data_IF_149217457098
#
_entry.id   IF_149217457098
#
_cell.length_a   1.000
_cell.length_b   1.000
_cell.length_c   1.000
_cell.angle_alpha   90.00
_cell.angle_beta   90.00
_cell.angle_gamma   90.00
#
_symmetry.space_group_name_H-M   'P 1'
#
loop_
_entity.id
_entity.type
_entity.pdbx_description
1 polymer ?
#
# COMPACT_ATOMS: atom_id res chain seq x y z
N UNK A 1 24.84 -16.16 16.95
CA UNK A 1 24.27 -16.22 17.77
C UNK A 1 23.32 -14.97 18.34
N UNK A 2 23.85 -14.03 18.30
CA UNK A 2 22.95 -12.29 18.17
C UNK A 2 22.51 -12.55 16.84
N UNK A 3 22.60 -12.49 15.81
CA UNK A 3 21.91 -12.60 14.53
C UNK A 3 20.62 -13.30 14.31
N UNK A 4 20.68 -14.75 14.73
CA UNK A 4 19.63 -15.50 15.26
C UNK A 4 18.61 -14.81 16.12
N UNK A 5 19.23 -14.77 17.25
CA UNK A 5 18.26 -13.72 18.55
C UNK A 5 17.40 -12.72 17.94
N UNK A 6 18.24 -11.89 16.76
CA UNK A 6 17.37 -10.92 16.34
C UNK A 6 16.13 -11.14 15.01
N UNK A 7 16.46 -11.97 15.16
CA UNK A 7 15.80 -12.84 13.90
C UNK A 7 14.22 -12.98 14.24
N UNK A 8 14.73 -13.96 15.64
CA UNK A 8 13.72 -14.50 16.41
C UNK A 8 13.07 -13.46 16.84
N UNK A 9 13.18 -12.56 17.74
CA UNK A 9 12.52 -11.29 18.09
C UNK A 9 12.42 -10.35 16.82
N UNK A 10 12.51 -10.08 15.90
CA UNK A 10 11.49 -9.81 14.36
C UNK A 10 10.23 -10.31 14.09
N UNK A 11 10.71 -11.53 14.36
CA UNK A 11 9.42 -12.46 13.56
C UNK A 11 8.44 -12.52 14.70
N UNK A 12 8.49 -12.29 16.22
CA UNK A 12 7.46 -12.15 17.20
C UNK A 12 6.91 -10.83 17.09
N UNK A 13 7.60 -9.74 16.71
CA UNK A 13 7.66 -8.18 17.01
C UNK A 13 6.46 -7.59 15.52
N UNK A 14 7.44 -7.77 14.39
CA UNK A 14 6.45 -8.12 13.41
C UNK A 14 5.04 -7.51 12.99
N UNK A 15 4.09 -8.89 13.68
CA UNK A 15 2.96 -9.08 13.61
C UNK A 15 2.24 -7.85 14.27
N UNK A 16 3.07 -7.30 15.43
CA UNK A 16 2.67 -6.48 16.43
C UNK A 16 2.58 -5.15 15.87
N UNK A 17 3.63 -5.07 15.39
CA UNK A 17 3.96 -3.64 14.55
C UNK A 17 2.97 -3.29 13.13
N UNK A 18 2.65 -4.48 12.52
CA UNK A 18 1.91 -4.09 11.42
C UNK A 18 0.52 -3.70 11.66
N UNK A 19 0.20 -4.54 12.94
CA UNK A 19 -1.18 -4.50 13.24
C UNK A 19 -0.81 -3.02 13.86
N UNK A 20 -0.05 -2.56 14.99
CA UNK A 20 0.13 -1.29 15.54
C UNK A 20 -0.45 -0.23 14.19
N UNK A 21 0.51 -0.39 13.05
CA UNK A 21 0.56 0.16 12.13
C UNK A 21 -0.74 0.44 11.41
N UNK A 22 -1.53 -0.60 11.14
CA UNK A 22 -2.49 -1.06 10.48
C UNK A 22 -3.66 -0.10 11.21
N UNK A 23 -3.87 -0.18 12.58
CA UNK A 23 -4.39 0.25 13.35
C UNK A 23 -4.28 1.78 13.43
N UNK A 24 -2.78 2.40 13.69
CA UNK A 24 -2.77 3.88 13.64
C UNK A 24 -3.02 4.11 12.16
N UNK A 25 -2.42 3.84 10.51
CA UNK A 25 -3.40 4.13 9.28
C UNK A 25 -5.16 4.25 10.01
N UNK A 26 -5.78 3.05 10.31
CA UNK A 26 -7.07 2.99 10.30
C UNK A 26 -7.70 4.47 10.45
N UNK A 27 -7.18 4.30 11.92
CA UNK A 27 -7.89 6.13 12.95
C UNK A 27 -7.62 6.79 12.31
N UNK A 28 -6.38 7.26 11.45
CA UNK A 28 -6.12 8.27 10.71
C UNK A 28 -7.17 8.57 9.74
N UNK A 29 -7.22 7.57 9.15
CA UNK A 29 -8.97 7.34 7.86
C UNK A 29 -9.97 7.88 8.55
N UNK A 30 -10.38 7.31 9.73
CA UNK A 30 -11.58 7.81 10.32
C UNK A 30 -11.88 9.33 10.96
N UNK A 31 -10.28 10.02 10.79
CA UNK A 31 -10.32 11.22 11.22
C UNK A 31 -10.40 11.78 10.01
N UNK A 32 -9.78 11.46 8.95
CA UNK A 32 -10.02 11.85 7.40
C UNK A 32 -11.28 11.98 6.74
N UNK A 33 -11.93 11.02 6.75
CA UNK A 33 -13.26 10.99 6.28
C UNK A 33 -14.09 11.07 6.98
N UNK A 34 -14.32 11.07 8.29
CA UNK A 34 -15.37 11.05 9.12
C UNK A 34 -16.55 10.26 9.15
N UNK A 35 -16.30 8.30 8.04
CA UNK A 35 -17.08 7.81 7.96
C UNK A 35 -16.46 6.77 7.85
N UNK A 36 -16.99 5.71 8.54
CA UNK A 36 -16.48 4.02 8.62
C UNK A 36 -16.20 3.19 7.22
N UNK A 37 -17.13 4.02 6.57
CA UNK A 37 -17.45 3.58 4.83
C UNK A 37 -16.53 3.58 3.93
N UNK A 38 -16.33 5.35 4.08
CA UNK A 38 -15.21 5.62 3.38
C UNK A 38 -14.02 5.18 3.88
N UNK A 39 -13.50 5.10 4.58
CA UNK A 39 -12.50 4.65 5.81
C UNK A 39 -12.25 3.42 4.86
N UNK A 40 -12.92 2.28 5.09
CA UNK A 40 -13.11 1.06 4.41
C UNK A 40 -12.73 0.91 2.79
N UNK A 41 -13.22 1.34 2.53
CA UNK A 41 -13.23 2.01 0.99
C UNK A 41 -11.97 2.38 0.35
N UNK A 42 -11.63 3.10 0.84
CA UNK A 42 -9.79 4.06 0.97
C UNK A 42 -8.39 2.89 1.68
N UNK A 43 -9.15 1.56 2.31
CA UNK A 43 -8.17 0.87 2.73
C UNK A 43 -7.87 -0.36 1.99
N UNK A 44 -8.89 -0.32 1.07
CA UNK A 44 -9.24 -1.88 0.35
C UNK A 44 -7.99 -2.25 -0.87
N UNK A 45 -7.71 -1.10 -1.72
CA UNK A 45 -6.69 -1.10 -2.72
C UNK A 45 -5.38 -1.90 -1.73
N UNK A 46 -5.13 -1.50 -0.72
CA UNK A 46 -4.05 -1.62 0.57
C UNK A 46 -3.78 -3.08 0.23
N UNK A 47 -4.63 -3.38 1.33
CA UNK A 47 -5.15 -4.73 1.43
C UNK A 47 -4.85 -5.83 0.65
N UNK A 48 -5.61 -5.24 -0.44
CA UNK A 48 -5.41 -6.09 -1.86
C UNK A 48 -3.85 -6.17 -2.47
N UNK A 49 -3.49 -4.98 -2.50
CA UNK A 49 -1.61 -4.81 -2.98
C UNK A 49 -1.22 -5.86 -1.93
N UNK A 50 -1.21 -5.40 -0.72
CA UNK A 50 -0.71 -6.86 -0.10
C UNK A 50 -0.90 -8.09 -0.12
N UNK A 51 -1.74 -8.44 -0.23
CA UNK A 51 -2.23 -9.93 -0.83
C UNK A 51 -1.61 -10.44 -1.88
N UNK A 52 -1.67 -9.33 -2.96
CA UNK A 52 -0.92 -9.68 -4.55
C UNK A 52 0.63 -9.65 -4.50
N UNK A 53 1.00 -8.81 -3.54
CA UNK A 53 2.78 -8.44 -2.90
C UNK A 53 3.13 -9.95 -2.42
N UNK A 54 2.11 -10.42 -1.49
CA UNK A 54 2.71 -11.96 -0.47
C UNK A 54 2.26 -12.96 -1.73
N UNK A 55 1.31 -13.15 -2.55
CA UNK A 55 1.39 -13.85 -3.30
C UNK A 55 2.70 -13.73 -4.60
N UNK A 56 3.05 -13.05 -5.06
CA UNK A 56 4.56 -12.55 -6.13
C UNK A 56 5.29 -12.90 -5.36
N UNK A 57 5.54 -12.85 -3.94
CA UNK A 57 6.96 -12.91 -2.98
C UNK A 57 6.87 -14.78 -2.46
N UNK A 58 5.66 -15.49 -2.87
CA UNK A 58 5.68 -16.84 -2.57
C UNK A 58 5.68 -17.80 -4.27
N UNK A 59 5.30 -17.16 -5.30
CA UNK A 59 5.91 -17.91 -6.26
C UNK A 59 6.95 -17.33 -6.47
N UNK A 60 7.65 -16.48 -6.71
CA UNK A 60 9.44 -16.30 -6.63
C UNK A 60 10.28 -17.02 -5.65
N UNK A 61 9.71 -17.13 -4.57
CA UNK A 61 10.19 -18.30 -3.28
C UNK A 61 11.23 -16.98 -2.87
N UNK A 62 10.72 -15.99 -2.72
CA UNK A 62 11.38 -14.55 -1.81
C UNK A 62 11.03 -14.87 -0.25
N UNK A 63 12.47 -15.31 0.35
CA UNK A 63 12.63 -15.27 1.54
C UNK A 63 12.35 -13.71 2.51
N UNK A 64 12.00 -14.07 3.28
CA UNK A 64 11.65 -12.91 4.65
C UNK A 64 13.23 -13.40 5.23
N UNK A 65 14.09 -11.91 5.25
CA UNK A 65 14.81 -11.41 6.10
C UNK A 65 14.64 -10.41 7.25
N UNK A 66 16.00 -9.92 7.45
CA UNK A 66 15.15 -9.10 8.78
C UNK A 66 14.94 -7.59 7.90
N UNK A 67 15.82 -7.10 6.62
CA UNK A 67 15.53 -5.87 6.06
C UNK A 67 14.07 -5.44 5.46
N UNK A 68 13.55 -6.77 5.18
CA UNK A 68 12.50 -6.85 4.13
C UNK A 68 11.17 -6.57 5.56
N UNK A 69 11.31 -7.33 6.18
CA UNK A 69 10.63 -6.95 7.88
C UNK A 69 10.41 -5.51 8.10
N UNK A 70 11.69 -4.94 8.19
CA UNK A 70 11.20 -3.75 8.48
C UNK A 70 10.69 -2.81 8.01
N UNK A 71 10.66 -3.04 6.18
CA UNK A 71 9.91 -2.36 5.06
C UNK A 71 8.32 -2.52 5.40
N UNK A 72 7.89 -3.66 5.63
CA UNK A 72 6.80 -3.69 5.49
C UNK A 72 5.77 -2.78 6.29
N UNK A 73 5.92 -2.17 7.48
CA UNK A 73 5.40 -0.94 8.06
C UNK A 73 5.51 0.10 7.03
N UNK A 74 6.55 0.65 6.58
CA UNK A 74 6.69 1.22 5.35
C UNK A 74 6.02 1.83 4.45
N UNK A 75 5.97 0.39 3.43
CA UNK A 75 4.99 0.12 2.42
C UNK A 75 3.50 0.28 2.73
N UNK A 76 3.02 -0.03 4.37
CA UNK A 76 1.73 -0.07 4.38
C UNK A 76 1.34 1.63 4.59
N UNK A 77 2.16 2.46 5.15
CA UNK A 77 2.06 4.13 5.12
C UNK A 77 2.05 4.54 4.04
N UNK A 78 3.41 4.23 3.17
CA UNK A 78 3.62 4.88 1.62
C UNK A 78 2.01 4.19 0.43
N UNK A 79 1.69 2.59 0.55
CA UNK A 79 0.86 2.36 -0.19
C UNK A 79 -0.63 3.01 0.26
N UNK A 80 -0.66 3.46 1.42
CA UNK A 80 -2.28 3.79 1.70
C UNK A 80 -2.24 4.97 0.86
N UNK A 81 -1.40 6.27 0.51
CA UNK A 81 -1.84 7.46 0.06
C UNK A 81 -2.80 7.40 -1.11
N UNK A 82 -2.17 6.46 -2.01
CA UNK A 82 -2.79 6.12 -3.13
C UNK A 82 -4.71 6.26 -2.92
N UNK A 83 -4.99 5.41 -2.58
CA UNK A 83 -6.22 5.00 -2.01
C UNK A 83 -7.09 6.20 -1.09
N UNK A 84 -6.54 6.35 -0.14
CA UNK A 84 -7.22 7.56 0.22
C UNK A 84 -7.62 9.12 -1.15
N UNK A 85 -6.12 9.63 -1.22
CA UNK A 85 -6.54 10.34 -2.36
C UNK A 85 -7.41 10.00 -3.33
N UNK A 86 -7.17 8.79 -4.11
CA UNK A 86 -8.66 8.71 -4.83
C UNK A 86 -10.10 8.52 -4.69
N UNK A 87 -10.02 8.17 -3.38
CA UNK A 87 -11.07 7.64 -2.24
C UNK A 87 -11.93 9.19 -1.95
N UNK A 88 -10.70 10.35 -1.57
CA UNK A 88 -11.02 11.48 -0.94
C UNK A 88 -11.70 12.69 -2.27
N UNK A 89 -11.00 12.36 -3.32
CA UNK A 89 -11.57 13.24 -4.68
C UNK A 89 -12.49 12.90 -5.32
N UNK A 90 -12.59 11.44 -5.08
CA UNK A 90 -14.23 11.32 -5.83
C UNK A 90 -15.24 11.48 -5.29
N UNK A 91 -15.05 11.29 -3.56
CA UNK A 91 -15.86 11.41 -2.67
C UNK A 91 -16.70 13.37 -2.70
N UNK A 92 -15.20 14.13 -3.07
CA UNK A 92 -15.74 15.73 -3.52
C UNK A 92 -16.25 15.95 -4.85
N UNK A 93 -15.82 15.12 -5.83
CA UNK A 93 -16.14 15.41 -7.10
C UNK A 93 -17.69 14.79 -7.29
N UNK A 94 -18.25 13.77 -6.50
CA UNK A 94 -19.07 12.96 -6.28
C UNK A 94 -19.55 12.58 -8.02
N UNK A 95 -20.71 11.45 -7.88
CA UNK A 95 -21.20 10.23 -8.54
C UNK A 95 -21.19 11.21 -10.25
N UNK A 96 -20.94 9.86 -10.83
CA UNK A 96 -20.44 9.91 -12.55
C UNK A 96 -19.01 11.07 -12.80
N UNK A 97 -17.78 11.53 -11.28
CA UNK A 97 -16.64 12.24 -12.07
C UNK A 97 -15.59 11.28 -11.83
N UNK A 98 -15.71 9.98 -11.88
CA UNK A 98 -14.89 9.19 -11.64
C UNK A 98 -13.88 8.89 -12.77
N UNK A 99 -14.08 9.20 -14.05
CA UNK A 99 -12.63 9.72 -15.34
C UNK A 99 -12.48 10.87 -14.93
N UNK A 100 -12.69 12.21 -14.78
CA UNK A 100 -12.10 13.11 -13.62
C UNK A 100 -11.14 13.18 -12.88
N UNK A 101 -11.93 12.03 -12.08
CA UNK A 101 -10.86 11.67 -10.86
C UNK A 101 -9.51 10.66 -11.17
N UNK A 102 -9.48 9.80 -12.15
CA UNK A 102 -8.91 9.04 -12.39
C UNK A 102 -7.53 9.68 -13.33
N UNK A 103 -8.06 10.84 -14.24
CA UNK A 103 -7.43 11.69 -15.45
C UNK A 103 -6.71 12.52 -14.66
N UNK A 104 -6.97 13.28 -13.32
CA UNK A 104 -6.24 14.58 -12.75
C UNK A 104 -5.26 13.71 -11.29
N UNK A 105 -6.49 12.95 -10.63
CA UNK A 105 -5.89 12.39 -9.32
C UNK A 105 -4.87 11.21 -9.45
N UNK A 106 -5.79 10.60 -10.51
CA UNK A 106 -4.77 9.22 -10.77
C UNK A 106 -3.61 9.29 -12.03
N UNK A 107 -3.00 10.65 -12.07
CA UNK A 107 -2.12 10.86 -12.92
C UNK A 107 -0.92 11.43 -12.13
N UNK A 108 -1.39 12.00 -10.94
CA UNK A 108 -0.47 12.71 -9.38
C UNK A 108 0.08 11.32 -8.80
N UNK A 109 -0.92 10.67 -8.40
CA UNK A 109 -0.81 9.58 -7.48
C UNK A 109 0.48 8.59 -7.98
N UNK A 110 0.28 8.51 -9.11
CA UNK A 110 1.15 7.84 -10.61
C UNK A 110 2.56 8.31 -10.17
N UNK A 111 2.42 9.78 -10.54
CA UNK A 111 3.88 10.33 -10.74
C UNK A 111 4.19 10.09 -8.96
N UNK A 112 3.53 10.63 -7.92
CA UNK A 112 4.10 10.32 -6.17
C UNK A 112 4.75 9.13 -6.13
N UNK A 113 3.98 7.77 -6.86
CA UNK A 113 4.20 6.52 -6.89
C UNK A 113 5.41 6.25 -7.08
N UNK A 114 5.63 6.48 -8.80
CA UNK A 114 6.73 6.09 -9.45
C UNK A 114 8.09 6.81 -8.39
N UNK A 115 8.23 7.97 -8.20
CA UNK A 115 9.35 8.53 -7.45
C UNK A 115 9.77 7.93 -6.59
N UNK A 116 8.63 7.38 -5.79
CA UNK A 116 9.01 6.43 -4.37
C UNK A 116 9.65 5.30 -4.85
N UNK A 117 9.12 5.00 -5.79
CA UNK A 117 10.05 3.57 -6.58
C UNK A 117 11.20 3.37 -6.92
N UNK A 118 11.08 4.38 -7.46
CA UNK A 118 12.48 4.92 -7.77
C UNK A 118 13.81 5.24 -7.00
N UNK A 119 13.47 5.87 -5.60
CA UNK A 119 14.33 5.97 -4.79
C UNK A 119 14.85 4.99 -4.08
N UNK A 120 13.60 3.79 -4.05
CA UNK A 120 13.51 2.33 -3.12
C UNK A 120 14.30 1.28 -4.65
N UNK A 121 14.26 2.18 -5.56
CA UNK A 121 15.18 1.55 -6.88
C UNK A 121 16.54 0.93 -6.53
N UNK A 122 17.15 2.48 -6.08
CA UNK A 122 18.19 3.06 -6.06
C UNK A 122 19.00 2.07 -5.19
N UNK A 123 18.56 1.23 -4.03
CA UNK A 123 18.76 0.09 -3.36
C UNK A 123 19.30 -1.00 -3.91
N UNK A 124 18.41 -1.42 -5.11
CA UNK A 124 18.90 -2.45 -5.86
C UNK A 124 20.41 -2.58 -6.81
N UNK A 125 20.87 -1.72 -6.79
CA UNK A 125 22.48 -1.24 -7.13
C UNK A 125 23.44 -1.59 -6.08
N UNK A 126 22.89 -1.48 -4.80
CA UNK A 126 24.13 -1.39 -3.71
C UNK A 126 24.70 -3.08 -3.25
N UNK A 127 25.80 -3.35 -3.03
CA UNK A 127 26.91 -4.65 -2.54
C UNK A 127 25.69 -4.77 -1.64
N UNK A 128 25.00 -4.83 -1.26
CA UNK A 128 24.96 -5.76 0.20
C UNK A 128 22.82 -6.14 0.15
N UNK A 129 23.26 -7.67 -0.02
CA UNK A 129 21.99 -8.37 0.19
C UNK A 129 20.55 -7.98 0.46
N UNK A 130 20.74 -7.54 1.78
CA UNK A 130 19.98 -6.81 2.78
C UNK A 130 19.00 -6.01 2.23
N UNK A 131 19.90 -4.92 1.79
CA UNK A 131 19.38 -3.52 1.34
C UNK A 131 18.35 -3.90 -0.34
N UNK A 132 19.18 -4.56 -0.87
CA UNK A 132 18.53 -4.91 -2.15
C UNK A 132 17.44 -5.74 -2.04
N UNK A 133 17.38 -6.46 -0.87
CA UNK A 133 16.05 -7.21 -0.49
C UNK A 133 14.90 -6.70 -0.31
N UNK A 134 15.47 -5.12 0.59
CA UNK A 134 14.42 -4.28 1.21
C UNK A 134 14.02 -3.22 -0.66
N UNK A 135 14.46 -3.29 -1.34
CA UNK A 135 14.47 -2.31 -2.41
C UNK A 135 13.42 -3.25 -3.21
N UNK A 136 13.50 -4.48 -3.30
CA UNK A 136 12.78 -5.17 -3.99
C UNK A 136 11.45 -5.54 -3.96
N UNK A 137 11.26 -5.29 -1.86
CA UNK A 137 10.35 -5.52 -1.29
C UNK A 137 9.58 -4.24 -1.82
N UNK A 138 10.08 -3.10 -1.46
CA UNK A 138 9.23 -1.43 -1.38
C UNK A 138 8.99 -1.40 -2.35
N UNK A 139 9.86 -1.77 -4.25
CA UNK A 139 9.21 -1.52 -4.89
C UNK A 139 8.12 -2.32 -5.36
N UNK A 140 7.94 -3.36 -5.35
CA UNK A 140 6.67 -4.70 -5.80
C UNK A 140 5.49 -4.15 -4.57
N UNK A 141 5.84 -3.75 -3.59
CA UNK A 141 5.03 -3.43 -2.53
C UNK A 141 4.08 -2.17 -3.21
N UNK A 142 5.00 -0.98 -2.62
CA UNK A 142 4.18 0.45 -3.97
C UNK A 142 3.78 0.26 -5.08
N UNK A 143 4.33 -0.58 -6.00
CA UNK A 143 3.68 -0.97 -7.05
C UNK A 143 2.58 -1.60 -6.97
N UNK A 144 1.99 -2.73 -6.44
CA UNK A 144 0.99 -3.69 -6.16
C UNK A 144 0.20 -2.49 -5.55
N UNK A 145 0.27 -1.78 -4.54
CA UNK A 145 -0.63 -1.04 -3.99
C UNK A 145 -0.95 0.33 -4.97
N UNK A 146 -0.17 0.88 -5.77
CA UNK A 146 -0.31 1.58 -6.64
C UNK A 146 -1.57 1.23 -7.86
N UNK A 147 -1.04 -0.15 -8.63
CA UNK A 147 -1.96 -0.70 -9.46
C UNK A 147 -3.13 -0.89 -8.84
N UNK A 148 -4.33 -1.27 -7.84
CA UNK A 148 -4.80 -1.83 -7.27
C UNK A 148 -5.77 -0.49 -7.11
N UNK A 149 -5.24 0.33 -6.70
CA UNK A 149 -5.61 1.89 -6.36
C UNK A 149 -6.45 2.35 -7.87
N UNK A 150 -5.37 2.09 -9.02
CA UNK A 150 -5.95 2.51 -10.32
C UNK A 150 -7.00 1.65 -10.75
N UNK A 151 -6.88 0.36 -10.51
CA UNK A 151 -7.77 -0.40 -11.35
C UNK A 151 -8.81 -0.75 -10.17
N UNK A 152 -8.51 -1.58 -9.09
CA UNK A 152 -9.50 -1.97 -8.34
C UNK A 152 -10.15 -1.14 -7.38
N UNK A 153 -9.91 0.01 -6.99
CA UNK A 153 -10.80 0.96 -6.55
C UNK A 153 -11.78 1.76 -7.47
N UNK A 154 -11.32 2.59 -8.53
CA UNK A 154 -12.57 3.13 -9.27
C UNK A 154 -13.17 1.56 -9.68
N UNK A 155 -12.94 0.32 -10.48
CA UNK A 155 -14.10 -0.32 -10.83
C UNK A 155 -15.07 -0.64 -9.26
N UNK A 156 -14.57 -0.78 -8.16
CA UNK A 156 -15.58 -1.05 -7.07
C UNK A 156 -16.15 0.51 -6.31
N UNK A 157 -15.75 1.47 -6.98
CA UNK A 157 -16.23 2.92 -6.71
C UNK A 157 -17.80 3.03 -7.66
N UNK A 158 -17.62 2.34 -8.65
CA UNK A 158 -18.69 2.33 -9.72
C UNK A 158 -19.19 1.38 -9.80
N UNK A 159 -19.19 0.49 -8.98
CA UNK A 159 -19.72 -0.55 -8.82
C UNK A 159 -20.95 -0.52 -7.82
N UNK A 160 -20.07 0.46 -6.73
CA UNK A 160 -21.40 0.88 -5.67
C UNK A 160 -21.87 2.04 -5.93
N UNK A 161 -21.68 3.06 -6.75
CA UNK A 161 -22.56 3.69 -7.69
C UNK A 161 -23.65 3.32 -8.43
N UNK A 162 -23.70 1.77 -9.19
CA UNK A 162 -24.41 1.39 -10.20
C UNK A 162 -25.91 0.76 -8.96
N UNK A 163 -25.12 0.23 -7.58
CA UNK A 163 -26.07 -0.18 -7.10
C UNK A 163 -26.13 0.80 -6.12
N UNK A 164 -26.38 2.39 -6.27
CA UNK A 164 -26.98 3.40 -5.01
C UNK A 164 -26.23 3.06 -3.88
N UNK A 165 -25.20 2.92 -3.45
CA UNK A 165 -24.96 2.82 -2.25
C UNK A 165 -23.82 3.64 -1.71
N UNK A 166 -23.39 4.34 -2.92
CA UNK A 166 -22.80 5.98 -2.83
C UNK A 166 -23.57 7.03 -3.46
#
# INVERSE_FOLDING_TARGET
IVAASMLDLMRSESPYMMGATFAIVFIFMLFTFRSIKWSIIAMLPLLIGFLFLFGIMLLIGFQFNFYNLVVLPAILGIGEDSGVHLAYRYREEGKGRLAVVLASTGQHISMGSLTTMLGFAGLLFTAHPGLQSLGIMAVLGIGMTLVTSLTFLPAFLQWLELKGKI
#
